data_IF_244029286747
#
_entry.id   IF_244029286747
#
_cell.length_a   1.000
_cell.length_b   1.000
_cell.length_c   1.000
_cell.angle_alpha   90.00
_cell.angle_beta   90.00
_cell.angle_gamma   90.00
#
_symmetry.space_group_name_H-M   'P 1'
#
loop_
_entity.id
_entity.type
_entity.pdbx_description
1 polymer ?
#
# COMPACT_ATOMS: atom_id res chain seq x y z
N UNK A 1 -14.42 8.07 -16.30
CA UNK A 1 -13.43 6.56 -15.70
C UNK A 1 -12.32 6.97 -16.74
N UNK A 2 -11.11 7.32 -16.40
CA UNK A 2 -10.40 6.91 -17.77
C UNK A 2 -10.17 5.62 -18.07
N UNK A 3 -10.04 5.27 -19.13
CA UNK A 3 -9.98 4.30 -20.25
C UNK A 3 -9.00 2.80 -19.59
N UNK A 4 -9.13 2.13 -18.58
CA UNK A 4 -7.89 0.99 -18.28
C UNK A 4 -7.17 0.58 -18.90
N UNK A 5 -5.76 0.82 -19.71
CA UNK A 5 -4.97 -0.29 -20.76
C UNK A 5 -5.36 -1.34 -20.14
N UNK A 6 -5.16 -2.59 -20.98
CA UNK A 6 -4.89 -3.78 -20.48
C UNK A 6 -3.75 -4.40 -20.33
N UNK A 7 -2.62 -3.63 -20.44
CA UNK A 7 -1.67 -3.98 -19.41
C UNK A 7 -1.29 -3.70 -18.24
N UNK A 8 -1.97 -2.17 -17.67
CA UNK A 8 -2.74 -1.92 -16.45
C UNK A 8 -3.22 -2.63 -15.54
N UNK A 9 -4.17 -3.46 -16.39
CA UNK A 9 -5.41 -4.73 -16.11
C UNK A 9 -4.63 -5.51 -15.63
N UNK A 10 -3.61 -5.87 -16.56
CA UNK A 10 -2.69 -7.07 -15.82
C UNK A 10 -2.50 -6.90 -14.66
N UNK A 11 -1.39 -5.69 -14.73
CA UNK A 11 -0.26 -5.23 -13.76
C UNK A 11 -1.44 -5.81 -12.31
N UNK A 12 -2.26 -5.02 -12.55
CA UNK A 12 -3.59 -5.05 -11.33
C UNK A 12 -3.90 -6.65 -10.86
N UNK A 13 -4.23 -7.55 -11.66
CA UNK A 13 -4.48 -8.48 -11.89
C UNK A 13 -3.69 -9.18 -10.70
N UNK A 14 -2.13 -8.72 -11.43
CA UNK A 14 -0.85 -9.61 -10.45
C UNK A 14 -0.94 -9.09 -9.25
N UNK A 15 -1.21 -7.62 -9.06
CA UNK A 15 -1.03 -7.29 -7.31
C UNK A 15 -2.04 -8.40 -6.56
N UNK A 16 -3.07 -7.94 -6.97
CA UNK A 16 -4.47 -8.50 -6.74
C UNK A 16 -4.11 -10.47 -6.29
N UNK A 17 -3.69 -11.12 -6.77
CA UNK A 17 -3.26 -12.82 -7.34
C UNK A 17 -2.13 -12.61 -5.77
N UNK A 18 -1.08 -11.34 -6.06
CA UNK A 18 -0.25 -11.74 -4.70
C UNK A 18 -0.70 -11.15 -3.36
N UNK A 19 -1.72 -10.37 -3.29
CA UNK A 19 -3.06 -9.99 -2.08
C UNK A 19 -3.47 -11.15 -1.55
N UNK A 20 -3.94 -12.35 -2.62
CA UNK A 20 -4.68 -13.49 -2.22
C UNK A 20 -3.78 -14.63 -2.04
N UNK A 21 -2.86 -14.32 -2.53
CA UNK A 21 -1.72 -15.38 -2.12
C UNK A 21 -0.87 -15.66 -0.47
N UNK A 22 -0.76 -13.86 -0.04
CA UNK A 22 -0.82 -13.40 1.40
C UNK A 22 -1.29 -13.71 2.25
N UNK A 23 -2.77 -14.21 1.82
CA UNK A 23 -4.06 -14.34 2.66
C UNK A 23 -4.92 -13.17 3.45
N UNK A 24 -4.68 -11.63 2.50
CA UNK A 24 -5.64 -10.80 3.14
C UNK A 24 -6.59 -11.01 2.81
N UNK A 25 -7.49 -10.92 3.74
CA UNK A 25 -9.23 -10.70 4.41
C UNK A 25 -9.92 -9.23 3.88
N UNK A 26 -8.99 -8.15 4.22
CA UNK A 26 -9.53 -6.81 4.55
C UNK A 26 -8.71 -6.01 3.92
N UNK A 27 -9.63 -4.96 3.15
CA UNK A 27 -8.44 -3.64 2.43
C UNK A 27 -9.28 -2.55 3.17
N UNK A 28 -8.38 -1.78 3.33
CA UNK A 28 -8.84 -0.58 3.56
C UNK A 28 -8.38 0.16 2.94
N UNK A 29 -9.17 1.35 2.01
CA UNK A 29 -8.49 2.45 1.30
C UNK A 29 -8.99 3.62 1.57
N UNK A 30 -8.26 4.64 1.10
CA UNK A 30 -8.45 6.29 0.52
C UNK A 30 -7.71 6.13 -0.59
N UNK A 31 -9.02 6.48 -1.58
CA UNK A 31 -8.84 6.92 -3.03
C UNK A 31 -7.74 7.58 -3.49
N UNK A 32 -7.04 7.24 -4.63
CA UNK A 32 -5.92 7.70 -4.88
C UNK A 32 -6.08 7.58 -6.51
N UNK A 33 -5.38 8.43 -7.56
CA UNK A 33 -5.42 8.46 -9.16
C UNK A 33 -4.65 7.10 -9.60
N UNK A 34 -3.46 7.36 -8.85
CA UNK A 34 -2.59 5.50 -9.47
C UNK A 34 -3.05 4.34 -8.76
N UNK A 35 -3.28 4.09 -7.78
CA UNK A 35 -4.46 2.90 -7.39
C UNK A 35 -5.78 2.65 -7.40
N UNK A 36 -5.91 3.68 -7.91
CA UNK A 36 -7.74 3.55 -8.33
C UNK A 36 -8.33 2.57 -8.68
N UNK A 37 -7.39 2.06 -10.19
CA UNK A 37 -7.45 0.63 -10.84
C UNK A 37 -7.40 -0.91 -9.70
N UNK A 38 -6.60 -0.96 -8.63
CA UNK A 38 -6.32 -1.66 -7.69
C UNK A 38 -7.74 -1.65 -6.91
N UNK A 39 -8.04 -0.42 -6.57
CA UNK A 39 -9.37 -0.58 -5.46
C UNK A 39 -10.53 -0.67 -5.90
N UNK A 40 -10.62 -0.45 -7.56
CA UNK A 40 -11.96 -1.09 -8.10
C UNK A 40 -11.88 -2.68 -8.41
N UNK A 41 -10.55 -3.24 -8.45
CA UNK A 41 -10.29 -4.51 -8.89
C UNK A 41 -10.49 -5.26 -7.59
N UNK A 42 -10.38 -4.82 -6.17
CA UNK A 42 -10.41 -5.24 -4.81
C UNK A 42 -11.92 -5.16 -4.57
N UNK A 43 -12.34 -4.11 -4.70
CA UNK A 43 -13.56 -3.57 -4.66
C UNK A 43 -14.87 -4.71 -5.07
N UNK A 44 -14.35 -5.07 -6.43
CA UNK A 44 -15.29 -6.15 -7.25
C UNK A 44 -14.98 -7.52 -6.76
N UNK A 45 -14.54 -7.87 -6.19
CA UNK A 45 -13.60 -9.10 -6.07
C UNK A 45 -14.15 -9.60 -4.67
N UNK A 46 -14.89 -11.22 -4.29
CA UNK A 46 -15.57 -11.20 -3.31
C UNK A 46 -14.77 -12.01 -1.98
N UNK A 47 -13.25 -12.21 -2.61
CA UNK A 47 -12.26 -12.93 -1.47
C UNK A 47 -12.21 -11.67 -0.83
N UNK A 48 -11.95 -10.13 -1.13
CA UNK A 48 -11.68 -9.63 0.14
C UNK A 48 -13.21 -8.63 0.66
N UNK A 49 -13.05 -8.41 1.68
CA UNK A 49 -13.67 -6.96 2.90
C UNK A 49 -13.38 -6.04 2.29
N UNK A 50 -13.17 -5.08 1.28
CA UNK A 50 -13.54 -3.54 1.15
C UNK A 50 -14.16 -2.88 1.99
N UNK A 51 -13.11 -1.86 2.31
CA UNK A 51 -13.64 -0.59 3.38
C UNK A 51 -13.02 0.80 3.23
N UNK A 52 -13.67 1.63 2.40
CA UNK A 52 -13.31 3.19 2.17
C UNK A 52 -13.62 3.63 3.31
N UNK A 53 -12.81 4.20 3.26
CA UNK A 53 -12.45 5.29 4.77
C UNK A 53 -12.42 6.47 3.84
N UNK A 54 -12.07 7.43 4.82
CA UNK A 54 -12.53 8.95 4.80
C UNK A 54 -11.25 9.87 4.95
N UNK A 55 -10.40 9.24 6.03
CA UNK A 55 -8.84 9.61 6.17
C UNK A 55 -8.53 8.04 6.20
N UNK A 56 -6.70 8.60 5.64
CA UNK A 56 -5.78 7.67 5.87
C UNK A 56 -5.65 7.16 7.01
N UNK A 57 -5.72 7.81 7.90
CA UNK A 57 -5.32 6.97 9.69
C UNK A 57 -6.38 6.56 10.07
N UNK A 58 -7.97 5.91 9.73
CA UNK A 58 -8.80 5.71 9.67
C UNK A 58 -8.51 4.04 9.07
N UNK A 59 -8.17 4.07 8.13
CA UNK A 59 -7.21 2.56 7.43
C UNK A 59 -6.27 2.36 8.66
N UNK A 60 -5.49 3.07 8.78
CA UNK A 60 -4.28 1.99 10.10
C UNK A 60 -4.98 1.45 11.05
N UNK A 61 -6.46 2.81 11.55
CA UNK A 61 -6.87 2.08 13.00
C UNK A 61 -7.67 0.62 12.73
N UNK A 62 -8.32 0.72 11.51
CA UNK A 62 -9.22 -0.50 10.83
C UNK A 62 -8.58 -1.64 11.19
N UNK A 63 -6.69 -1.83 10.15
CA UNK A 63 -6.30 -2.64 9.85
C UNK A 63 -5.71 -3.06 11.67
N UNK A 64 -5.20 -2.29 11.41
CA UNK A 64 -4.58 -2.43 13.33
C UNK A 64 -5.98 -3.04 14.18
N UNK A 65 -6.61 -2.84 14.39
CA UNK A 65 -8.00 -3.40 14.91
C UNK A 65 -8.37 -4.93 14.49
N UNK A 66 -8.18 -5.30 13.23
CA UNK A 66 -8.50 -6.50 12.79
C UNK A 66 -7.33 -7.13 12.91
N UNK A 67 -5.85 -6.76 13.21
CA UNK A 67 -5.02 -7.81 13.62
C UNK A 67 -5.45 -8.74 14.94
N UNK A 68 -6.17 -7.55 16.01
CA UNK A 68 -6.35 -8.17 17.20
C UNK A 68 -7.43 -9.58 17.07
N UNK A 69 -8.02 -9.47 15.80
CA UNK A 69 -9.33 -10.09 15.16
C UNK A 69 -9.21 -11.32 14.91
N UNK A 70 -7.44 -11.32 14.23
CA UNK A 70 -7.00 -12.68 13.53
C UNK A 70 -7.51 -12.21 12.17
N UNK A 71 -7.64 -11.00 11.01
CA UNK A 71 -7.69 -10.88 10.48
C UNK A 71 -6.69 -10.12 9.47
N UNK A 72 -5.98 -10.75 8.20
CA UNK A 72 -4.77 -10.29 7.68
C UNK A 72 -5.15 -9.23 6.71
N UNK A 73 -4.51 -8.14 6.81
CA UNK A 73 -5.19 -7.02 6.64
C UNK A 73 -4.36 -5.69 5.70
N UNK A 74 -5.01 -5.20 4.78
CA UNK A 74 -4.19 -4.16 4.16
C UNK A 74 -4.71 -2.58 4.44
N UNK A 75 -3.57 -1.82 4.12
CA UNK A 75 -3.92 -0.09 4.32
C UNK A 75 -3.67 0.27 2.75
N UNK A 76 -4.54 0.63 1.98
CA UNK A 76 -3.95 0.58 0.71
C UNK A 76 -4.07 2.87 0.30
N UNK A 77 -3.25 3.19 0.18
CA UNK A 77 -3.35 4.97 0.12
C UNK A 77 -1.96 5.35 -0.95
N UNK A 78 -2.23 6.77 -1.28
CA UNK A 78 -1.53 7.40 -1.98
C UNK A 78 0.13 7.77 -0.88
N UNK A 79 0.98 8.29 -1.21
CA UNK A 79 1.91 8.98 -1.20
C UNK A 79 1.73 9.40 0.50
N UNK A 80 0.98 10.94 -0.05
CA UNK A 80 0.95 11.72 0.56
C UNK A 80 -0.14 11.50 1.80
N UNK A 81 -0.87 10.60 1.89
CA UNK A 81 -1.46 10.07 3.34
C UNK A 81 -0.76 9.00 3.61
N UNK A 82 0.27 8.12 3.24
CA UNK A 82 0.87 7.67 4.31
C UNK A 82 1.96 8.63 5.01
N UNK A 83 2.32 9.59 4.49
CA UNK A 83 3.11 10.44 5.46
C UNK A 83 2.22 11.08 6.76
N UNK A 84 1.40 11.21 6.14
CA UNK A 84 0.46 12.28 7.40
C UNK A 84 0.03 11.13 8.70
N UNK A 85 -0.12 9.28 8.22
CA UNK A 85 -0.16 8.35 9.12
C UNK A 85 1.29 8.15 10.08
N UNK A 86 2.16 8.86 9.83
CA UNK A 86 3.40 8.74 10.30
C UNK A 86 3.12 8.85 12.12
N UNK A 87 2.65 9.33 12.65
CA UNK A 87 2.38 9.89 14.22
C UNK A 87 1.23 8.52 13.95
N UNK A 88 0.46 7.83 14.23
CA UNK A 88 -0.54 6.94 14.25
C UNK A 88 0.42 5.52 14.20
N UNK A 89 1.12 5.45 13.44
CA UNK A 89 1.87 3.84 13.18
C UNK A 89 2.66 4.51 14.06
N UNK A 90 3.12 5.10 14.79
CA UNK A 90 4.55 5.17 15.59
C UNK A 90 4.05 4.99 17.31
N UNK A 91 2.71 5.53 17.14
CA UNK A 91 1.72 5.73 18.16
C UNK A 91 1.46 4.10 18.72
N UNK A 92 0.96 3.54 17.73
CA UNK A 92 -0.16 2.08 17.41
C UNK A 92 0.91 1.31 17.30
N UNK A 93 1.41 1.32 16.35
CA UNK A 93 1.74 -0.01 15.52
C UNK A 93 3.20 -0.48 16.06
N UNK A 94 4.03 0.45 16.32
CA UNK A 94 5.16 -0.37 16.94
C UNK A 94 5.05 0.51 18.51
N UNK A 95 4.12 1.15 19.28
CA UNK A 95 4.17 1.00 20.76
C UNK A 95 3.13 -0.59 21.29
N UNK A 96 2.43 -1.30 20.15
CA UNK A 96 1.94 -2.24 20.67
C UNK A 96 2.20 -3.25 19.86
N UNK A 97 3.32 -3.32 19.25
CA UNK A 97 3.92 -4.26 18.38
C UNK A 97 2.90 -4.76 17.65
N UNK A 98 1.97 -4.03 17.08
CA UNK A 98 1.22 -4.70 15.73
C UNK A 98 1.95 -4.43 14.55
N UNK A 99 1.60 -5.49 13.70
CA UNK A 99 2.03 -6.04 12.04
C UNK A 99 1.17 -4.90 11.73
N UNK A 100 1.29 -4.08 10.46
CA UNK A 100 0.54 -3.57 9.30
C UNK A 100 1.12 -3.39 8.04
N UNK A 101 0.40 -4.04 7.22
CA UNK A 101 0.70 -4.16 5.51
C UNK A 101 0.26 -2.99 5.14
N UNK A 102 1.17 -2.41 4.67
CA UNK A 102 -0.13 -0.67 3.65
C UNK A 102 0.95 -0.95 2.24
N UNK A 103 0.09 -0.80 1.19
CA UNK A 103 0.49 0.01 -0.35
C UNK A 103 0.15 1.25 -0.51
N UNK A 104 1.18 1.69 -0.78
CA UNK A 104 1.72 3.35 -1.24
C UNK A 104 2.01 3.50 -2.29
N UNK A 105 1.72 4.92 -3.18
CA UNK A 105 2.65 5.22 -4.44
C UNK A 105 3.47 5.81 -3.89
N UNK A 106 5.07 5.76 -5.06
CA UNK A 106 5.80 5.91 -5.51
C UNK A 106 5.79 7.90 -6.38
N UNK A 107 5.92 8.96 -5.86
CA UNK A 107 4.93 10.20 -6.41
C UNK A 107 6.65 10.59 -6.29
N UNK A 108 6.82 12.19 -7.18
CA UNK A 108 7.98 12.79 -7.81
C UNK A 108 9.02 12.12 -7.45
N UNK A 109 9.13 11.33 -8.29
CA UNK A 109 10.89 10.55 -8.22
C UNK A 109 11.06 11.44 -9.74
N UNK A 110 12.09 10.90 -10.41
CA UNK A 110 12.34 11.49 -11.57
C UNK A 110 11.54 10.74 -12.91
N UNK A 111 11.36 11.31 -14.04
CA UNK A 111 10.22 11.22 -14.68
C UNK A 111 9.04 11.35 -14.14
N UNK A 112 8.50 12.32 -12.89
CA UNK A 112 7.08 12.38 -12.78
C UNK A 112 7.00 14.26 -12.73
N UNK A 113 6.29 14.51 -13.71
CA UNK A 113 6.69 15.99 -13.89
C UNK A 113 5.35 16.93 -13.08
N UNK A 114 4.79 16.14 -12.12
CA UNK A 114 4.02 17.16 -11.16
C UNK A 114 4.50 17.88 -10.09
N UNK A 115 4.32 18.98 -10.32
CA UNK A 115 4.95 20.07 -9.16
C UNK A 115 4.90 19.53 -7.70
N UNK A 116 3.05 18.98 -7.58
CA UNK A 116 2.64 18.96 -6.09
C UNK A 116 3.01 17.46 -5.64
N UNK A 117 3.61 16.57 -6.46
CA UNK A 117 4.31 15.54 -6.02
C UNK A 117 5.85 14.94 -5.53
N UNK A 118 6.83 16.45 -6.16
CA UNK A 118 8.14 16.20 -6.10
C UNK A 118 8.22 16.50 -4.32
N UNK A 119 7.25 17.24 -3.22
CA UNK A 119 7.77 16.59 -1.68
C UNK A 119 7.80 15.11 -1.44
N UNK A 120 6.93 14.10 -1.80
CA UNK A 120 6.82 12.99 -1.62
C UNK A 120 8.22 12.17 -2.19
N UNK A 121 8.64 12.56 -3.35
CA UNK A 121 9.70 12.28 -3.60
C UNK A 121 11.13 12.42 -2.98
N UNK A 122 10.86 13.44 -2.48
CA UNK A 122 12.09 14.16 -1.63
C UNK A 122 12.36 13.63 0.12
N UNK A 123 11.49 13.18 0.18
CA UNK A 123 11.15 13.37 1.58
C UNK A 123 10.37 11.96 2.23
N UNK A 124 9.68 10.94 1.36
CA UNK A 124 8.56 9.57 1.76
C UNK A 124 9.83 8.49 2.34
N UNK A 125 10.56 8.14 1.37
CA UNK A 125 11.81 7.14 1.94
C UNK A 125 12.58 7.24 2.92
N UNK A 126 13.23 8.55 3.20
CA UNK A 126 14.00 9.31 4.20
C UNK A 126 13.09 9.37 5.38
N UNK A 127 11.87 9.28 5.31
CA UNK A 127 10.96 9.37 6.28
C UNK A 127 10.76 8.16 7.07
N UNK A 128 10.51 7.07 6.18
CA UNK A 128 10.25 5.85 6.32
C UNK A 128 11.25 5.03 6.97
N UNK A 129 12.58 5.62 6.66
CA UNK A 129 13.91 5.32 7.16
C UNK A 129 14.01 5.91 8.37
N UNK A 130 13.86 7.42 8.79
CA UNK A 130 14.05 7.77 10.16
C UNK A 130 13.67 7.26 11.20
N UNK A 131 12.21 6.37 10.61
CA UNK A 131 11.37 5.68 11.61
C UNK A 131 11.61 4.05 11.80
N UNK A 132 12.66 3.83 11.07
CA UNK A 132 12.65 2.67 10.96
C UNK A 132 11.73 1.70 10.27
N UNK A 133 11.13 2.32 9.46
CA UNK A 133 9.69 1.56 8.74
C UNK A 133 10.29 1.12 7.29
N UNK A 134 10.27 -0.69 7.48
CA UNK A 134 10.65 -1.44 6.71
C UNK A 134 10.01 -1.37 5.42
N UNK A 135 10.54 -1.01 4.11
CA UNK A 135 9.63 -1.01 2.66
C UNK A 135 10.33 -1.30 1.58
N UNK A 136 9.32 -1.90 0.84
CA UNK A 136 9.35 -2.24 -0.84
C UNK A 136 9.17 -1.89 -1.69
N UNK A 137 10.30 -1.23 -2.26
CA UNK A 137 9.65 -0.43 -3.82
C UNK A 137 9.49 -2.08 -4.63
N UNK A 138 8.58 -1.00 -5.80
CA UNK A 138 8.14 -1.91 -6.86
C UNK A 138 8.35 -1.47 -7.87
N UNK A 139 9.61 -1.33 -8.15
CA UNK A 139 9.62 -0.17 -9.80
C UNK A 139 9.86 -1.31 -10.84
N UNK A 140 9.82 -2.84 -10.64
CA UNK A 140 9.56 -3.72 -12.16
C UNK A 140 8.76 -4.26 -11.60
N UNK A 141 7.81 -5.10 -12.56
CA UNK A 141 7.37 -6.03 -12.68
C UNK A 141 7.60 -7.48 -12.04
N UNK A 142 8.72 -7.56 -11.73
CA UNK A 142 9.57 -9.22 -11.49
C UNK A 142 9.26 -9.05 -9.76
N UNK A 143 9.10 -7.14 -9.19
CA UNK A 143 9.27 -7.03 -7.86
C UNK A 143 7.93 -7.13 -7.05
N UNK A 144 6.95 -7.17 -8.10
CA UNK A 144 5.71 -7.87 -7.29
C UNK A 144 5.27 -8.91 -6.30
N UNK A 145 5.87 -10.28 -7.40
CA UNK A 145 6.02 -11.65 -6.61
C UNK A 145 6.81 -11.28 -5.23
N UNK A 146 7.37 -10.92 -4.96
CA UNK A 146 7.87 -10.09 -3.27
C UNK A 146 6.84 -9.79 -2.37
N UNK A 147 5.30 -9.30 -3.22
CA UNK A 147 4.51 -9.12 -1.77
C UNK A 147 4.00 -10.09 -1.24
N UNK A 148 4.23 -11.36 -1.54
CA UNK A 148 3.81 -12.87 -0.13
C UNK A 148 4.66 -12.60 1.17
N UNK A 149 5.94 -12.18 0.58
CA UNK A 149 7.72 -12.11 1.43
C UNK A 149 7.76 -11.05 2.44
N UNK A 150 7.08 -9.81 1.54
CA UNK A 150 6.93 -8.72 2.41
C UNK A 150 5.94 -8.72 3.59
N UNK A 151 4.59 -9.38 2.83
CA UNK A 151 3.49 -9.47 4.52
C UNK A 151 3.99 -10.48 5.45
N UNK A 152 5.04 -11.48 4.72
CA UNK A 152 5.53 -12.68 5.83
C UNK A 152 6.70 -11.95 6.60
N UNK A 153 6.74 -11.24 6.02
CA UNK A 153 8.03 -10.16 7.11
C UNK A 153 7.66 -9.79 8.12
N UNK A 154 6.42 -8.58 7.64
CA UNK A 154 5.66 -7.69 8.60
C UNK A 154 5.28 -8.49 9.77
N UNK A 155 5.19 -9.38 9.64
CA UNK A 155 3.87 -10.09 10.51
C UNK A 155 5.16 -11.22 11.17
N UNK A 156 5.85 -11.29 10.74
CA UNK A 156 7.00 -11.77 11.82
C UNK A 156 7.71 -10.71 12.71
N UNK A 157 8.01 -9.76 12.42
CA UNK A 157 8.77 -8.58 13.16
C UNK A 157 7.85 -7.80 14.02
N UNK A 158 6.26 -8.46 13.62
CA UNK A 158 5.07 -7.56 14.94
C UNK A 158 5.40 -6.18 14.83
N UNK A 159 5.59 -5.65 13.18
CA UNK A 159 6.08 -4.36 13.06
C UNK A 159 5.19 -4.04 11.76
N UNK A 160 5.14 -2.93 11.59
CA UNK A 160 4.64 -2.33 10.19
C UNK A 160 5.63 -2.55 9.02
N UNK A 161 5.32 -2.99 7.94
CA UNK A 161 5.84 -2.39 6.69
C UNK A 161 5.15 -2.17 5.52
N UNK A 162 5.70 -1.11 4.49
CA UNK A 162 5.44 -0.65 3.35
C UNK A 162 5.87 -0.85 1.86
N UNK A 163 4.65 -1.34 0.95
CA UNK A 163 5.14 -1.71 -0.39
C UNK A 163 4.79 -0.25 -1.13
N UNK A 164 5.68 -0.15 -1.93
CA UNK A 164 5.84 1.02 -2.88
C UNK A 164 5.49 1.04 -4.08
N UNK A 165 4.91 1.51 -5.13
CA UNK A 165 4.85 1.12 -6.08
C UNK A 165 4.60 2.21 -7.07
N UNK A 166 5.82 2.39 -8.10
CA UNK A 166 6.06 3.09 -9.21
C UNK A 166 4.41 3.33 -9.58
N UNK A 167 4.73 4.86 -10.81
CA UNK A 167 3.82 4.55 -11.86
C UNK A 167 3.72 3.98 -12.71
N UNK A 168 4.96 3.78 -13.26
CA UNK A 168 5.07 2.57 -14.59
C UNK A 168 4.37 1.43 -14.28
N UNK A 169 4.97 0.78 -12.73
CA UNK A 169 4.64 -0.60 -12.89
C UNK A 169 2.85 -0.91 -12.13
N UNK A 170 2.08 0.18 -11.76
CA UNK A 170 0.72 0.51 -12.02
C UNK A 170 -0.25 0.79 -13.16
N UNK A 171 0.90 0.94 -14.26
CA UNK A 171 0.16 1.56 -15.62
C UNK A 171 0.27 0.13 -16.58
N UNK A 172 1.64 -0.57 -16.07
CA UNK A 172 2.02 -2.04 -16.49
C UNK A 172 2.87 -1.56 -17.40
N UNK A 173 3.62 -0.84 -17.64
CA UNK A 173 4.70 0.04 -18.26
C UNK A 173 6.18 -0.74 -18.24
N UNK A 174 6.65 -1.08 -16.78
CA UNK A 174 7.79 -1.78 -16.35
C UNK A 174 8.04 -3.19 -16.07
#
# INVERSE_FOLDING_TARGET
>A
MPIVSDKQKEATSLIVEQLVQSGIKLVASLPDDWIAPLIDAVDKDDRFKHVPVNREESAIGLCSGAFFGGIPSLALMGASGLTTCIYAITKINYSYHIPLFIFATLRGVIGDPRPHHISNGLYLTKLLDSISLPFLLVEERKTIERIPAAFKHCQAMNRPEVVIFSEAVLLGDA
#
